data_IF_909084766987
#
_entry.id   IF_909084766987
#
_cell.length_a   1.000
_cell.length_b   1.000
_cell.length_c   1.000
_cell.angle_alpha   90.00
_cell.angle_beta   90.00
_cell.angle_gamma   90.00
#
_symmetry.space_group_name_H-M   'P 1'
#
loop_
_entity.id
_entity.type
_entity.pdbx_description
1 polymer ?
#
# COMPACT_ATOMS: atom_id res chain seq x y z
N UNK A 1 -15.46 -28.77 -26.59
CA UNK A 1 -15.48 -27.88 -25.02
C UNK A 1 -13.86 -26.56 -25.32
N UNK A 2 -14.58 -25.26 -26.00
CA UNK A 2 -13.57 -24.78 -25.98
C UNK A 2 -13.10 -23.87 -24.47
N UNK A 3 -11.66 -24.17 -24.30
CA UNK A 3 -11.43 -23.72 -22.83
C UNK A 3 -11.79 -22.00 -22.85
N UNK A 4 -12.08 -21.42 -21.73
CA UNK A 4 -12.96 -20.34 -21.14
C UNK A 4 -11.62 -19.50 -20.81
N UNK A 5 -11.15 -18.27 -21.72
CA UNK A 5 -10.06 -17.70 -22.13
C UNK A 5 -9.76 -16.82 -20.17
N UNK A 6 -9.39 -17.27 -19.47
CA UNK A 6 -8.94 -16.50 -18.26
C UNK A 6 -8.02 -15.20 -18.24
N UNK A 7 -8.83 -14.16 -17.98
CA UNK A 7 -8.81 -12.70 -17.80
C UNK A 7 -7.89 -12.92 -16.55
N UNK A 8 -6.39 -12.48 -16.64
CA UNK A 8 -5.78 -12.59 -15.60
C UNK A 8 -6.19 -11.30 -14.47
N UNK A 9 -6.57 -11.71 -13.49
CA UNK A 9 -7.15 -10.77 -12.47
C UNK A 9 -5.67 -10.10 -12.15
N UNK A 10 -4.78 -10.22 -12.40
CA UNK A 10 -3.32 -9.14 -12.47
C UNK A 10 -3.27 -8.23 -14.12
N UNK A 11 -3.99 -6.97 -13.74
CA UNK A 11 -4.16 -6.15 -15.16
C UNK A 11 -2.71 -5.32 -15.39
N UNK A 12 -1.67 -6.22 -14.71
CA UNK A 12 -0.06 -5.80 -15.20
C UNK A 12 0.35 -6.39 -16.43
N UNK A 13 -0.37 -6.91 -17.18
CA UNK A 13 -0.24 -7.21 -18.64
C UNK A 13 -1.51 -7.47 -19.45
N UNK A 14 -2.46 -5.98 -19.40
CA UNK A 14 -3.49 -6.19 -20.39
C UNK A 14 -2.64 -5.03 -21.65
N UNK A 15 -2.88 -5.39 -22.90
CA UNK A 15 -2.72 -4.30 -23.89
C UNK A 15 -3.46 -3.18 -24.17
N UNK A 16 -4.33 -2.95 -23.41
CA UNK A 16 -6.19 -2.79 -24.09
C UNK A 16 -6.42 -1.30 -22.68
N UNK A 17 -5.75 -1.18 -21.68
CA UNK A 17 -6.11 -0.49 -20.72
C UNK A 17 -4.49 0.58 -20.02
N UNK A 18 -4.80 1.67 -19.75
CA UNK A 18 -3.36 2.31 -19.01
C UNK A 18 -3.22 1.44 -17.89
N UNK A 19 -2.04 0.82 -17.82
CA UNK A 19 -1.83 0.42 -16.92
C UNK A 19 -1.72 0.74 -15.80
N UNK A 20 -2.71 0.07 -14.69
CA UNK A 20 -3.38 0.91 -13.25
C UNK A 20 -2.41 -0.07 -12.10
N UNK A 21 -1.53 0.85 -12.06
CA UNK A 21 -0.71 0.43 -10.59
C UNK A 21 -0.74 0.15 -9.26
N UNK A 22 -0.98 -1.44 -9.04
CA UNK A 22 -1.39 -2.16 -7.92
C UNK A 22 -0.48 -1.52 -6.18
N UNK A 23 -1.06 -2.03 -5.24
CA UNK A 23 -0.61 -1.57 -4.01
C UNK A 23 0.81 -2.70 -4.14
N UNK A 24 0.32 -3.95 -4.84
CA UNK A 24 1.34 -5.18 -4.88
C UNK A 24 2.47 -4.25 -5.54
N UNK A 25 2.26 -3.31 -6.58
CA UNK A 25 3.52 -3.21 -7.73
C UNK A 25 4.17 -2.06 -6.77
N UNK A 26 3.53 -1.42 -6.42
CA UNK A 26 4.58 -0.14 -5.58
C UNK A 26 5.23 -0.98 -4.30
N UNK A 27 4.57 -1.62 -3.31
CA UNK A 27 5.32 -2.75 -2.85
C UNK A 27 6.48 -3.61 -3.46
N UNK A 28 6.10 -4.03 -4.11
CA UNK A 28 6.98 -4.55 -5.10
C UNK A 28 8.49 -3.40 -5.19
N UNK A 29 8.07 -2.52 -6.23
CA UNK A 29 9.00 -1.51 -6.77
C UNK A 29 10.03 -1.57 -5.66
N UNK A 30 9.32 -1.35 -4.25
CA UNK A 30 9.90 -0.70 -3.05
C UNK A 30 10.98 -2.11 -2.58
N UNK A 31 10.83 -2.72 -2.63
CA UNK A 31 11.59 -4.19 -2.41
C UNK A 31 12.55 -4.08 -3.35
N UNK A 32 12.62 -3.88 -4.69
CA UNK A 32 13.51 -4.35 -5.48
C UNK A 32 14.64 -3.04 -5.48
N UNK A 33 13.90 -1.74 -5.61
CA UNK A 33 14.90 -0.63 -5.16
C UNK A 33 15.92 -0.70 -3.76
N UNK A 34 15.39 -1.82 -2.96
CA UNK A 34 16.57 -1.91 -1.75
C UNK A 34 16.84 -3.12 -1.98
N UNK A 35 16.69 -4.31 -2.90
CA UNK A 35 17.77 -4.73 -3.60
C UNK A 35 18.85 -4.47 -4.29
N UNK A 36 18.51 -3.75 -5.18
CA UNK A 36 19.40 -2.54 -6.14
C UNK A 36 20.30 -1.82 -5.25
N UNK A 37 19.50 -1.14 -4.37
CA UNK A 37 21.20 -0.38 -3.20
C UNK A 37 21.60 -1.41 -2.56
N UNK A 38 21.34 -2.93 -2.13
CA UNK A 38 22.22 -3.55 -1.77
C UNK A 38 23.51 -4.20 -2.39
N UNK A 39 22.81 -4.16 -3.51
CA UNK A 39 23.55 -4.97 -5.26
C UNK A 39 24.57 -3.85 -5.37
N UNK A 40 24.32 -2.80 -4.51
CA UNK A 40 24.90 -1.41 -5.96
C UNK A 40 25.11 -1.28 -6.84
N UNK A 41 23.82 -1.96 -7.41
CA UNK A 41 22.79 -2.08 -8.56
C UNK A 41 22.49 -0.70 -9.19
N UNK A 42 22.41 0.73 -8.36
CA UNK A 42 21.85 1.93 -8.21
C UNK A 42 20.24 1.59 -8.57
N UNK A 43 19.92 2.90 -9.34
CA UNK A 43 18.35 2.89 -9.62
C UNK A 43 18.19 2.20 -10.60
N UNK A 44 16.94 1.12 -10.50
CA UNK A 44 16.01 0.51 -11.38
C UNK A 44 15.29 1.14 -12.48
N UNK A 45 15.55 0.72 -13.61
CA UNK A 45 15.11 1.10 -14.75
C UNK A 45 13.74 1.33 -14.58
N UNK A 46 12.76 2.05 -15.18
CA UNK A 46 11.07 1.75 -15.47
C UNK A 46 10.76 0.68 -15.94
N UNK A 47 9.64 0.34 -15.79
CA UNK A 47 9.26 -0.77 -15.60
C UNK A 47 10.36 -1.99 -16.05
N UNK A 48 11.32 -2.49 -15.04
CA UNK A 48 12.38 -3.38 -14.94
C UNK A 48 11.59 -4.79 -14.78
N UNK A 49 10.56 -4.62 -14.52
CA UNK A 49 9.73 -6.11 -14.24
C UNK A 49 9.45 -6.95 -15.70
N UNK A 50 9.75 -5.83 -17.27
CA UNK A 50 9.96 -6.68 -18.37
C UNK A 50 11.11 -7.08 -18.68
N UNK A 51 11.99 -6.71 -17.97
CA UNK A 51 13.33 -7.51 -18.02
C UNK A 51 13.59 -8.72 -17.55
N UNK A 52 14.17 -10.07 -18.74
CA UNK A 52 14.32 -11.55 -18.27
C UNK A 52 14.96 -11.45 -16.96
N UNK A 53 15.92 -10.49 -16.08
CA UNK A 53 16.94 -10.67 -15.12
C UNK A 53 15.95 -10.68 -14.06
N UNK A 54 13.90 -9.77 -13.95
CA UNK A 54 13.88 -8.90 -13.33
C UNK A 54 12.28 -10.09 -12.83
N UNK A 55 11.41 -10.31 -13.99
CA UNK A 55 10.45 -10.73 -14.72
C UNK A 55 9.99 -12.11 -13.45
N UNK A 56 10.30 -12.68 -13.40
CA UNK A 56 10.14 -14.12 -12.99
C UNK A 56 10.32 -14.13 -11.34
N UNK A 57 11.21 -12.89 -11.18
CA UNK A 57 11.50 -12.36 -9.49
C UNK A 57 10.34 -11.58 -9.18
N UNK A 58 9.93 -10.69 -10.06
CA UNK A 58 9.10 -9.37 -9.44
C UNK A 58 8.00 -10.51 -9.27
N UNK A 59 7.49 -11.20 -10.54
CA UNK A 59 5.80 -11.99 -10.28
C UNK A 59 5.48 -12.72 -9.08
N UNK A 60 6.71 -13.27 -8.59
CA UNK A 60 7.16 -14.25 -7.74
C UNK A 60 6.64 -13.21 -6.12
N UNK A 61 7.40 -11.99 -5.99
CA UNK A 61 7.15 -11.18 -5.11
C UNK A 61 5.46 -10.53 -5.27
N UNK A 62 5.39 -10.40 -6.17
CA UNK A 62 3.80 -9.93 -6.25
C UNK A 62 3.08 -10.41 -5.59
N UNK A 63 2.95 -11.62 -6.32
CA UNK A 63 2.06 -12.73 -5.38
C UNK A 63 1.93 -12.90 -3.99
N UNK A 64 3.12 -13.04 -3.48
CA UNK A 64 3.28 -12.32 -1.94
C UNK A 64 3.08 -11.29 -1.29
N UNK A 65 2.98 -10.28 -2.01
CA UNK A 65 2.68 -8.89 -1.54
C UNK A 65 0.76 -8.70 -1.83
N UNK A 66 0.48 -9.34 -2.73
CA UNK A 66 -0.92 -9.32 -2.41
C UNK A 66 -1.29 -10.04 -1.58
N UNK A 67 -0.51 -11.24 -0.80
CA UNK A 67 -0.90 -12.07 0.11
C UNK A 67 -1.15 -11.41 1.54
N UNK A 68 0.00 -10.58 1.09
CA UNK A 68 0.15 -9.84 2.38
C UNK A 68 -1.11 -8.86 2.41
N UNK A 69 -1.11 -7.73 1.77
CA UNK A 69 -2.55 -6.61 1.14
C UNK A 69 -4.04 -7.63 1.81
N UNK A 70 -3.81 -8.77 1.98
CA UNK A 70 -5.10 -9.52 2.25
C UNK A 70 -5.59 -8.89 3.53
N UNK A 71 -4.34 -9.20 4.58
CA UNK A 71 -4.69 -9.19 5.79
C UNK A 71 -4.09 -7.81 6.82
N UNK A 72 -3.39 -6.84 5.94
CA UNK A 72 -2.35 -5.78 6.44
C UNK A 72 -2.88 -4.80 5.56
N UNK A 73 -2.73 -3.27 6.19
CA UNK A 73 -2.73 -2.12 5.39
C UNK A 73 -1.61 -1.84 4.93
N UNK A 74 -1.84 -1.87 3.59
CA UNK A 74 -0.63 -0.99 2.33
C UNK A 74 0.40 0.21 3.46
N UNK A 75 -0.55 0.73 4.03
CA UNK A 75 0.28 1.82 5.17
C UNK A 75 1.67 0.63 5.81
N UNK A 76 0.91 -0.05 6.88
CA UNK A 76 1.57 -1.04 8.04
C UNK A 76 2.71 -1.89 6.92
N UNK A 77 2.33 -2.23 5.65
CA UNK A 77 3.70 -2.75 5.15
C UNK A 77 4.44 -2.07 4.59
N UNK A 78 3.96 -0.76 3.52
CA UNK A 78 5.23 0.05 3.47
C UNK A 78 6.14 0.43 4.56
N UNK A 79 5.42 1.26 5.85
CA UNK A 79 6.20 1.24 7.25
C UNK A 79 7.32 0.06 7.36
N UNK A 80 6.64 -0.87 7.26
CA UNK A 80 7.20 -2.07 7.92
C UNK A 80 8.88 -1.87 7.11
N UNK A 81 8.86 -2.40 5.92
CA UNK A 81 9.37 -2.52 4.77
C UNK A 81 10.67 -1.09 5.09
N UNK A 82 9.98 0.43 5.15
CA UNK A 82 10.97 0.94 5.25
C UNK A 82 11.42 1.43 6.70
N UNK A 83 11.08 0.59 7.70
CA UNK A 83 12.31 0.29 9.01
C UNK A 83 13.37 0.40 8.89
N UNK A 84 13.80 0.50 9.83
CA UNK A 84 15.26 -0.04 10.49
C UNK A 84 15.37 -1.39 10.66
N UNK A 85 14.10 -2.26 11.20
CA UNK A 85 14.39 -3.33 11.89
C UNK A 85 14.13 -4.30 10.59
N UNK A 86 13.85 -3.96 9.57
CA UNK A 86 13.84 -4.74 8.25
C UNK A 86 14.75 -3.75 6.93
N UNK A 87 15.81 -3.85 7.41
CA UNK A 87 16.97 -2.88 6.62
C UNK A 87 17.40 -4.15 5.72
N UNK A 88 17.46 -5.07 6.09
CA UNK A 88 17.93 -6.86 5.44
C UNK A 88 17.10 -7.34 5.21
N UNK A 89 15.66 -6.67 5.24
CA UNK A 89 14.64 -7.85 4.39
C UNK A 89 13.97 -7.44 2.93
N UNK A 90 14.89 -8.23 1.78
CA UNK A 90 14.94 -8.15 1.27
C UNK A 90 13.32 -9.00 0.06
N UNK A 91 12.79 -9.57 0.54
CA UNK A 91 11.78 -10.27 0.10
C UNK A 91 10.35 -10.47 1.29
N UNK A 92 9.79 -10.69 0.77
CA UNK A 92 8.01 -10.27 1.09
C UNK A 92 7.88 -11.72 1.58
N UNK A 93 8.40 -12.97 1.41
CA UNK A 93 8.05 -14.18 1.85
C UNK A 93 9.49 -14.27 3.19
N UNK A 94 10.24 -12.94 3.61
CA UNK A 94 11.01 -13.66 4.60
C UNK A 94 10.01 -13.32 6.12
N UNK A 95 9.87 -14.43 7.17
CA UNK A 95 9.45 -14.75 8.13
C UNK A 95 9.39 -13.60 9.17
N UNK A 96 10.39 -13.33 9.26
CA UNK A 96 10.81 -12.24 10.14
C UNK A 96 9.86 -10.61 9.20
N UNK A 97 9.75 -9.99 8.44
CA UNK A 97 8.70 -9.21 7.57
C UNK A 97 6.98 -9.36 9.00
N UNK A 98 6.66 -10.50 8.63
CA UNK A 98 5.65 -10.75 8.98
C UNK A 98 5.41 -9.70 10.59
N UNK A 99 6.19 -9.96 11.90
CA UNK A 99 5.88 -9.52 13.32
C UNK A 99 6.28 -7.47 13.09
N UNK A 100 6.88 -7.36 12.27
CA UNK A 100 7.17 -6.07 12.09
C UNK A 100 6.18 -5.57 11.75
N UNK A 101 5.39 -5.76 10.34
CA UNK A 101 4.11 -5.58 9.39
C UNK A 101 2.96 -5.31 11.42
N UNK A 102 2.85 -6.41 11.93
CA UNK A 102 1.99 -6.60 12.53
C UNK A 102 2.25 -5.35 13.98
N UNK A 103 3.89 -5.00 14.53
CA UNK A 103 3.62 -3.80 15.03
C UNK A 103 3.21 -2.59 14.63
N UNK A 104 3.69 -2.42 13.37
CA UNK A 104 3.05 -1.28 12.53
C UNK A 104 1.62 -0.94 12.06
N UNK A 105 0.80 -2.29 12.02
CA UNK A 105 -0.64 -2.42 11.80
C UNK A 105 -1.02 -1.84 13.03
N UNK A 106 -0.98 -2.56 14.65
CA UNK A 106 -1.44 -1.98 15.52
C UNK A 106 -0.93 -0.55 15.92
N UNK A 107 0.00 0.03 15.58
CA UNK A 107 -0.07 1.40 15.85
C UNK A 107 -0.86 2.33 14.94
N UNK A 108 -1.21 1.87 13.65
CA UNK A 108 -2.35 1.97 12.72
C UNK A 108 -3.41 2.49 13.06
N UNK A 109 -4.02 1.28 13.91
CA UNK A 109 -4.89 0.67 14.50
C UNK A 109 -5.54 1.69 15.53
N UNK A 110 -4.84 1.98 16.25
CA UNK A 110 -4.86 2.79 17.59
C UNK A 110 -4.86 4.48 17.60
N UNK A 111 -3.96 4.71 16.61
CA UNK A 111 -4.64 5.94 15.46
C UNK A 111 -5.60 6.12 15.79
N UNK A 112 -6.38 5.08 14.80
CA UNK A 112 -7.58 5.65 14.04
C UNK A 112 -9.11 5.48 15.08
N UNK A 113 -8.31 4.43 15.87
CA UNK A 113 -9.24 4.17 17.65
C UNK A 113 -9.57 5.89 18.60
N UNK A 114 -8.16 6.44 18.37
CA UNK A 114 -8.33 7.99 19.15
C UNK A 114 -8.68 8.72 18.50
N UNK A 115 -8.73 8.69 17.05
CA UNK A 115 -9.31 9.91 16.31
C UNK A 115 -11.16 9.45 16.58
N UNK A 116 -11.74 8.83 16.22
CA UNK A 116 -12.65 8.59 16.71
C UNK A 116 -13.43 9.01 18.03
N UNK A 117 -13.12 8.80 18.86
CA UNK A 117 -13.22 9.37 20.07
C UNK A 117 -13.26 10.48 20.41
N UNK A 118 -12.17 11.42 19.55
CA UNK A 118 -11.99 12.59 19.57
C UNK A 118 -12.95 13.02 19.11
N UNK A 119 -13.48 12.53 18.08
CA UNK A 119 -14.64 13.45 16.95
C UNK A 119 -16.49 13.60 17.58
N UNK A 120 -16.52 12.98 18.78
CA UNK A 120 -17.68 12.84 19.56
C UNK A 120 -17.81 14.15 20.68
N UNK A 121 -16.58 14.91 20.79
CA UNK A 121 -16.27 15.99 22.18
C UNK A 121 -16.78 17.06 21.20
N UNK A 122 -16.93 17.52 19.60
CA UNK A 122 -17.60 18.89 18.88
C UNK A 122 -18.97 19.12 19.06
N UNK A 123 -19.50 19.67 20.54
CA UNK A 123 -20.68 19.72 20.34
C UNK A 123 -20.64 21.08 19.65
N UNK A 124 -21.41 20.96 18.23
CA UNK A 124 -21.33 22.34 17.27
C UNK A 124 -22.58 23.62 18.58
N UNK A 125 -21.80 24.39 18.32
CA UNK A 125 -22.61 25.50 18.81
C UNK A 125 -23.74 25.92 18.08
N UNK A 126 -25.34 25.57 18.38
CA UNK A 126 -26.32 26.76 17.57
C UNK A 126 -25.62 27.87 16.75
N UNK A 127 -25.71 27.48 15.44
CA UNK A 127 -26.33 29.15 14.74
C UNK A 127 -26.94 29.61 15.11
N UNK A 128 -26.83 31.16 15.71
CA UNK A 128 -28.22 31.94 16.59
C UNK A 128 -28.47 32.62 15.12
N UNK A 129 -30.03 32.19 14.69
CA UNK A 129 -30.35 32.81 13.79
C UNK A 129 -30.71 34.43 14.59
N UNK A 130 -30.05 35.43 14.03
CA UNK A 130 -30.38 37.02 13.87
C UNK A 130 -31.69 37.09 12.91
N UNK A 131 -32.51 37.55 12.84
CA UNK A 131 -33.54 37.99 12.08
C UNK A 131 -33.14 39.12 11.18
N UNK A 132 -32.53 39.41 10.06
CA UNK A 132 -32.56 40.08 9.64
C UNK A 132 -33.73 41.02 8.99
N UNK A 133 -34.87 41.03 9.50
CA UNK A 133 -36.17 41.46 9.41
C UNK A 133 -36.91 41.78 10.36
N UNK A 134 -36.46 42.47 11.29
CA UNK A 134 -37.02 43.37 12.20
C UNK A 134 -36.37 44.97 12.64
N UNK A 135 -36.64 45.13 11.91
CA UNK A 135 -36.72 47.12 11.67
C UNK A 135 -37.60 47.79 10.66
N UNK A 136 -38.90 47.38 10.33
CA UNK A 136 -39.38 48.04 9.97
C UNK A 136 -39.71 49.72 11.10
N UNK A 137 -39.37 50.62 9.75
CA UNK A 137 -39.51 52.03 10.20
C UNK A 137 -38.78 52.73 8.42
#
# INVERSE_FOLDING_TARGET
>A
MQSKKYDSQFDAFSEKEEPKITDGNRLCEKIFQKRAIVNNEGKLPDKFWNLPKYKGQYTGQIVAANKLLQKYSMLAISKAIDSKDAKYILSFRNKKLVPIIEKYQKEIDNTIIEKSDESVRTTRKPLGKKNLFSELD
#
